data_IF_630160149056
#
_entry.id   IF_630160149056
#
_cell.length_a   1.000
_cell.length_b   1.000
_cell.length_c   1.000
_cell.angle_alpha   90.00
_cell.angle_beta   90.00
_cell.angle_gamma   90.00
#
_symmetry.space_group_name_H-M   'P 1'
#
loop_
_entity.id
_entity.type
_entity.pdbx_description
1 polymer ?
#
# COMPACT_ATOMS: atom_id res chain seq x y z
N UNK A 1 -19.40 -25.53 -7.78
CA UNK A 1 -18.26 -25.74 -8.29
C UNK A 1 -17.55 -26.95 -8.36
N UNK A 2 -17.14 -27.69 -9.68
CA UNK A 2 -16.58 -28.88 -9.93
C UNK A 2 -15.60 -28.89 -8.93
N UNK A 3 -14.96 -29.73 -8.23
CA UNK A 3 -13.86 -29.74 -7.32
C UNK A 3 -13.48 -30.57 -8.50
N UNK A 4 -12.06 -30.07 -9.28
CA UNK A 4 -10.83 -29.91 -9.66
C UNK A 4 -10.38 -31.32 -9.05
N UNK A 5 -10.21 -32.66 -8.69
CA UNK A 5 -9.17 -33.69 -8.33
C UNK A 5 -7.58 -32.60 -8.95
N UNK A 6 -7.65 -32.58 -7.21
CA UNK A 6 -5.60 -32.11 -7.76
C UNK A 6 -5.27 -33.28 -7.88
N UNK A 7 -4.11 -33.10 -8.76
CA UNK A 7 -3.14 -34.45 -9.56
C UNK A 7 -2.17 -34.33 -8.17
N UNK A 8 -1.88 -33.62 -7.43
CA UNK A 8 -0.76 -33.48 -6.18
C UNK A 8 -1.34 -32.80 -4.71
N UNK A 9 -1.67 -33.64 -4.24
CA UNK A 9 -1.98 -33.39 -2.82
C UNK A 9 -1.40 -32.64 -1.66
N UNK A 10 0.08 -32.62 -1.65
CA UNK A 10 0.75 -31.92 -0.86
C UNK A 10 1.65 -30.37 -2.03
N UNK A 11 1.08 -30.25 -3.23
CA UNK A 11 1.30 -29.17 -3.71
C UNK A 11 0.90 -27.91 -3.26
N UNK A 12 1.23 -26.72 -2.65
CA UNK A 12 0.72 -25.87 -1.93
C UNK A 12 0.04 -25.03 -2.91
N UNK A 13 1.36 -25.07 -3.70
CA UNK A 13 0.61 -23.93 -5.04
C UNK A 13 -0.78 -24.47 -5.56
N UNK A 14 -1.27 -26.02 -6.05
CA UNK A 14 -2.40 -26.66 -6.34
C UNK A 14 -3.39 -26.62 -5.20
N UNK A 15 -3.19 -26.92 -4.15
CA UNK A 15 -4.12 -26.52 -3.22
C UNK A 15 -4.86 -25.28 -3.27
N UNK A 16 -3.79 -24.10 -3.51
CA UNK A 16 -4.10 -22.62 -3.53
C UNK A 16 -4.70 -22.09 -4.15
N UNK A 17 -4.50 -22.51 -5.35
CA UNK A 17 -5.13 -22.78 -6.90
C UNK A 17 -6.47 -22.92 -6.77
N UNK A 18 -6.98 -24.40 -6.21
CA UNK A 18 -8.28 -24.54 -5.59
C UNK A 18 -9.44 -23.46 -4.97
N UNK A 19 -8.47 -22.79 -4.17
CA UNK A 19 -9.39 -21.62 -3.54
C UNK A 19 -9.11 -20.48 -4.38
N UNK A 20 -8.29 -20.27 -5.25
CA UNK A 20 -7.72 -18.77 -5.94
C UNK A 20 -8.25 -19.17 -7.48
N UNK A 21 -9.17 -20.05 -7.87
CA UNK A 21 -9.48 -20.38 -8.91
C UNK A 21 -9.70 -19.42 -9.95
N UNK A 22 -9.81 -18.33 -9.94
CA UNK A 22 -9.88 -16.88 -11.31
C UNK A 22 -9.27 -15.76 -10.67
N UNK A 23 -9.13 -15.17 -11.82
CA UNK A 23 -8.54 -13.48 -11.67
C UNK A 23 -9.47 -13.09 -11.24
N UNK A 24 -10.67 -13.26 -10.77
CA UNK A 24 -11.60 -12.09 -10.23
C UNK A 24 -11.36 -12.34 -8.78
N UNK A 25 -10.72 -13.50 -8.29
CA UNK A 25 -10.88 -13.40 -6.81
C UNK A 25 -9.37 -12.62 -6.47
N UNK A 26 -8.54 -12.17 -7.00
CA UNK A 26 -7.64 -11.51 -6.89
C UNK A 26 -8.36 -9.82 -6.59
N UNK A 27 -9.22 -9.59 -7.70
CA UNK A 27 -9.56 -8.00 -8.11
C UNK A 27 -10.79 -7.89 -6.83
N UNK A 28 -11.55 -9.24 -6.44
CA UNK A 28 -12.05 -8.97 -5.24
C UNK A 28 -11.45 -8.18 -3.71
N UNK A 29 -10.19 -9.51 -3.62
CA UNK A 29 -9.63 -8.95 -2.53
C UNK A 29 -8.28 -7.54 -2.41
N UNK A 30 -8.17 -7.38 -3.67
CA UNK A 30 -7.81 -6.07 -3.62
C UNK A 30 -8.70 -4.97 -3.93
N UNK A 31 -9.99 -4.96 -4.04
CA UNK A 31 -10.93 -3.76 -3.92
C UNK A 31 -11.60 -3.93 -2.27
N UNK A 32 -11.42 -5.28 -1.53
CA UNK A 32 -11.60 -4.96 -0.06
C UNK A 32 -10.40 -4.59 0.45
N UNK A 33 -9.60 -4.87 0.14
CA UNK A 33 -8.34 -4.09 0.78
C UNK A 33 -8.02 -3.04 0.71
N UNK A 34 -8.64 -2.90 -0.18
CA UNK A 34 -9.04 -1.16 -0.51
C UNK A 34 -10.11 -0.50 0.40
N UNK A 35 -10.60 -1.03 0.78
CA UNK A 35 -11.95 -0.38 1.58
C UNK A 35 -13.17 -0.75 0.96
N UNK A 36 -13.40 -1.96 -0.32
CA UNK A 36 -14.66 -1.38 -0.92
C UNK A 36 -15.08 -2.91 -0.01
N UNK A 37 -15.91 -2.93 0.73
CA UNK A 37 -16.38 -3.88 0.99
C UNK A 37 -17.87 -4.84 1.17
N UNK A 38 -18.72 -3.51 0.67
CA UNK A 38 -20.12 -3.68 0.46
C UNK A 38 -20.80 -4.14 -1.33
N UNK A 39 -21.44 -5.13 -1.32
CA UNK A 39 -21.96 -5.58 -2.36
C UNK A 39 -22.18 -5.04 -3.37
N UNK A 40 -22.72 -3.60 -3.74
CA UNK A 40 -23.14 -3.02 -4.67
C UNK A 40 -22.00 -2.14 -5.00
N UNK A 41 -20.87 -1.80 -4.07
CA UNK A 41 -19.97 -1.04 -4.39
C UNK A 41 -18.63 -1.69 -5.10
N UNK A 42 -18.61 -3.25 -4.53
CA UNK A 42 -18.03 -4.19 -5.22
C UNK A 42 -18.44 -4.96 -6.75
N UNK A 43 -19.58 -4.51 -7.16
CA UNK A 43 -20.36 -4.82 -8.17
C UNK A 43 -19.93 -4.09 -9.16
N UNK A 44 -19.94 -2.70 -8.89
CA UNK A 44 -19.66 -1.26 -9.54
C UNK A 44 -18.36 -1.44 -9.99
N UNK A 45 -17.30 -1.55 -9.20
CA UNK A 45 -16.12 -1.39 -9.06
C UNK A 45 -15.64 -2.74 -10.14
N UNK A 46 -16.12 -3.63 -10.31
CA UNK A 46 -15.60 -4.61 -10.55
C UNK A 46 -16.47 -5.08 -12.36
N UNK A 47 -17.46 -4.48 -12.07
CA UNK A 47 -18.25 -5.08 -13.80
C UNK A 47 -18.83 -6.09 -13.59
N UNK A 48 -18.80 -6.75 -12.49
CA UNK A 48 -19.27 -8.47 -12.32
C UNK A 48 -20.86 -8.20 -12.14
N UNK A 49 -21.16 -9.47 -13.18
CA UNK A 49 -22.53 -9.50 -13.32
C UNK A 49 -23.22 -9.67 -11.28
N UNK A 50 -24.16 -9.13 -10.98
CA UNK A 50 -24.96 -9.90 -9.33
C UNK A 50 -24.51 -11.53 -9.33
N UNK A 51 -24.94 -12.06 -9.99
CA UNK A 51 -24.68 -13.75 -9.37
C UNK A 51 -23.49 -13.72 -10.15
N UNK A 52 -22.52 -13.49 -10.67
CA UNK A 52 -21.39 -13.84 -10.49
C UNK A 52 -20.26 -13.64 -9.39
N UNK A 53 -21.20 -12.63 -8.35
CA UNK A 53 -20.49 -12.00 -7.63
C UNK A 53 -21.08 -12.22 -6.32
N UNK A 54 -22.13 -12.68 -6.28
CA UNK A 54 -22.65 -13.47 -5.36
C UNK A 54 -22.27 -14.98 -5.50
N UNK A 55 -21.57 -15.66 -6.55
CA UNK A 55 -20.87 -16.88 -6.16
C UNK A 55 -20.05 -17.21 -5.70
N UNK A 56 -19.14 -15.74 -5.89
CA UNK A 56 -17.83 -15.33 -5.46
C UNK A 56 -17.52 -15.55 -4.57
N UNK A 57 -18.23 -14.55 -3.94
CA UNK A 57 -18.10 -13.82 -2.60
C UNK A 57 -18.77 -14.98 -1.55
N UNK A 58 -20.02 -16.28 -1.99
CA UNK A 58 -20.23 -17.42 -1.22
C UNK A 58 -18.47 -18.00 -1.27
N UNK A 59 -18.23 -18.57 -2.02
CA UNK A 59 -17.13 -19.11 -2.42
C UNK A 59 -15.94 -19.02 -1.37
N UNK A 60 -15.70 -17.66 -1.34
CA UNK A 60 -14.52 -17.28 -0.45
C UNK A 60 -14.39 -16.52 1.10
N UNK A 61 -15.78 -16.63 1.23
CA UNK A 61 -16.19 -16.60 2.53
C UNK A 61 -16.58 -18.40 3.28
N UNK A 62 -16.70 -19.73 2.13
CA UNK A 62 -16.73 -21.00 2.49
C UNK A 62 -15.58 -20.85 2.48
N UNK A 63 -14.48 -20.57 1.76
CA UNK A 63 -13.04 -20.80 2.11
C UNK A 63 -12.53 -20.36 3.34
N UNK A 64 -12.75 -19.40 4.21
CA UNK A 64 -12.25 -19.00 5.04
C UNK A 64 -11.58 -17.40 4.26
N UNK A 65 -11.12 -16.75 3.34
CA UNK A 65 -11.22 -16.02 3.06
C UNK A 65 -11.50 -14.48 3.29
N UNK A 66 -12.91 -14.54 3.32
CA UNK A 66 -13.79 -13.75 3.89
C UNK A 66 -14.42 -13.77 4.59
N UNK A 67 -15.07 -13.33 5.56
CA UNK A 67 -16.00 -12.68 6.51
C UNK A 67 -17.18 -12.18 6.13
N UNK A 68 -18.33 -12.39 6.60
CA UNK A 68 -19.22 -11.21 6.22
C UNK A 68 -20.30 -10.67 7.98
N UNK A 69 -19.81 -9.38 8.38
CA UNK A 69 -20.05 -8.66 9.03
C UNK A 69 -21.29 -7.84 9.14
N UNK A 70 -22.75 -8.16 9.40
CA UNK A 70 -23.74 -7.10 9.76
C UNK A 70 -23.41 -5.76 9.87
N UNK A 71 -23.85 -5.21 9.11
CA UNK A 71 -24.09 -3.37 8.99
C UNK A 71 -25.42 -3.19 9.24
N UNK A 72 -26.72 -3.85 9.04
CA UNK A 72 -27.78 -3.39 9.15
C UNK A 72 -28.93 -4.86 9.41
N UNK A 73 -29.38 -4.67 9.90
CA UNK A 73 -30.55 -5.92 10.47
C UNK A 73 -31.77 -6.07 9.84
N UNK A 74 -32.28 -4.38 9.17
CA UNK A 74 -33.48 -4.21 8.81
C UNK A 74 -33.66 -3.42 7.71
N UNK A 75 -33.34 -3.59 6.27
CA UNK A 75 -33.12 -5.15 5.82
C UNK A 75 -31.65 -5.73 6.06
N UNK A 76 -31.48 -6.92 6.60
CA UNK A 76 -29.94 -7.97 6.35
C UNK A 76 -29.22 -7.00 5.33
N UNK A 77 -27.50 -6.83 5.95
CA UNK A 77 -27.00 -6.28 4.80
C UNK A 77 -25.58 -6.52 5.67
N UNK A 78 -24.42 -6.74 5.14
CA UNK A 78 -23.04 -7.37 4.85
C UNK A 78 -22.13 -6.54 4.14
N UNK A 79 -21.37 -6.41 5.24
CA UNK A 79 -19.82 -5.90 4.58
C UNK A 79 -18.72 -7.29 4.00
N UNK A 80 -18.03 -7.70 3.55
CA UNK A 80 -17.12 -8.47 3.11
C UNK A 80 -15.87 -7.61 3.65
N UNK A 81 -15.26 -8.33 4.83
CA UNK A 81 -14.06 -8.45 5.27
C UNK A 81 -13.11 -9.50 4.87
N UNK A 82 -11.46 -9.07 4.92
CA UNK A 82 -10.61 -9.78 4.71
C UNK A 82 -10.37 -11.11 6.18
N UNK A 83 -10.12 -12.00 6.35
CA UNK A 83 -9.98 -12.95 7.36
C UNK A 83 -8.28 -12.62 7.46
N UNK A 84 -7.37 -12.88 8.39
CA UNK A 84 -6.02 -13.58 8.54
C UNK A 84 -5.10 -14.24 7.19
N UNK A 85 -6.46 -15.37 6.53
CA UNK A 85 -5.78 -16.09 5.33
C UNK A 85 -6.21 -15.27 4.03
N UNK A 86 -7.19 -14.17 4.20
CA UNK A 86 -7.36 -13.30 2.77
C UNK A 86 -6.43 -12.37 3.18
N UNK A 87 -5.81 -11.36 3.90
CA UNK A 87 -4.69 -10.77 4.03
C UNK A 87 -3.50 -11.46 3.89
N UNK A 88 -3.33 -12.80 3.99
CA UNK A 88 -2.32 -13.62 3.21
C UNK A 88 -2.38 -13.65 1.99
N UNK A 89 -3.50 -13.35 1.11
CA UNK A 89 -3.11 -13.37 -0.47
C UNK A 89 -2.46 -11.95 -0.97
N UNK A 90 -2.21 -10.71 0.03
CA UNK A 90 -2.10 -8.88 -0.14
C UNK A 90 -0.23 -9.34 -0.89
N UNK A 91 0.72 -10.09 0.09
CA UNK A 91 2.02 -10.15 -0.69
C UNK A 91 2.07 -10.70 -2.48
N UNK A 92 0.75 -11.57 -2.65
CA UNK A 92 0.58 -12.11 -4.04
C UNK A 92 0.12 -10.67 -4.77
N UNK A 93 -0.39 -9.79 -4.38
CA UNK A 93 -0.89 -8.52 -5.15
C UNK A 93 -0.05 -7.82 -5.47
N UNK A 94 0.86 -7.82 -4.39
CA UNK A 94 1.74 -6.66 -4.79
C UNK A 94 3.12 -7.21 -5.84
N UNK A 95 3.33 -8.57 -5.50
CA UNK A 95 4.01 -9.74 -6.61
C UNK A 95 3.21 -9.25 -7.95
N UNK A 96 2.05 -9.44 -8.03
CA UNK A 96 1.20 -9.00 -9.47
C UNK A 96 1.60 -7.70 -9.83
N UNK A 97 1.03 -6.57 -9.09
CA UNK A 97 1.41 -5.25 -9.35
C UNK A 97 2.58 -4.93 -9.73
N UNK A 98 3.94 -5.37 -9.35
CA UNK A 98 5.25 -5.38 -9.93
C UNK A 98 5.79 -5.61 -10.87
N UNK A 99 5.04 -6.90 -10.85
CA UNK A 99 5.66 -7.71 -12.16
C UNK A 99 4.42 -7.02 -13.55
N UNK A 100 3.47 -6.22 -13.44
CA UNK A 100 2.23 -5.64 -14.51
C UNK A 100 3.06 -4.45 -14.55
N UNK A 101 3.36 -3.65 -13.57
CA UNK A 101 4.31 -1.98 -14.11
C UNK A 101 5.70 -2.29 -14.35
N UNK A 102 6.55 -3.40 -14.04
CA UNK A 102 7.42 -3.71 -14.35
C UNK A 102 7.18 -3.98 -16.06
N UNK A 103 6.40 -4.99 -16.52
CA UNK A 103 6.72 -5.62 -17.75
C UNK A 103 5.96 -5.78 -18.90
N UNK A 104 5.03 -5.57 -18.18
CA UNK A 104 3.42 -5.22 -18.87
C UNK A 104 2.71 -3.63 -19.31
N UNK A 105 3.71 -2.60 -18.21
CA UNK A 105 3.08 -0.93 -18.25
C UNK A 105 4.58 -0.05 -18.63
N UNK A 106 5.53 -1.29 -18.46
CA UNK A 106 6.72 -0.53 -18.13
C UNK A 106 7.93 -1.48 -19.12
N UNK A 107 9.36 -1.13 -19.06
CA UNK A 107 10.29 -1.52 -19.96
C UNK A 107 11.03 -2.62 -19.73
N UNK A 108 10.70 -3.09 -18.32
CA UNK A 108 11.09 -4.01 -17.61
C UNK A 108 11.87 -4.02 -16.80
N UNK A 109 12.61 -2.51 -16.78
CA UNK A 109 13.72 -1.80 -15.55
C UNK A 109 13.41 -2.00 -14.55
N UNK A 110 14.60 -2.23 -13.53
CA UNK A 110 14.48 -2.20 -11.64
C UNK A 110 14.00 -0.90 -11.71
N UNK A 111 13.47 -0.06 -11.00
CA UNK A 111 13.61 1.43 -10.81
C UNK A 111 12.76 1.13 -9.36
N UNK A 112 13.41 2.10 -8.64
CA UNK A 112 12.91 2.82 -7.04
C UNK A 112 11.56 4.22 -7.82
N UNK A 113 11.42 4.37 -8.98
CA UNK A 113 10.62 5.70 -9.45
C UNK A 113 9.90 5.30 -10.44
N UNK A 114 9.29 6.17 -11.21
CA UNK A 114 9.02 6.02 -12.18
C UNK A 114 8.73 7.15 -13.31
N UNK A 115 8.36 7.58 -14.58
CA UNK A 115 7.98 8.64 -15.15
C UNK A 115 6.89 9.32 -14.37
N UNK A 116 6.93 10.77 -14.95
CA UNK A 116 5.67 11.30 -14.42
C UNK A 116 4.14 11.04 -15.11
N UNK A 117 4.06 10.65 -16.14
CA UNK A 117 3.18 10.23 -17.01
C UNK A 117 3.35 8.40 -17.50
N UNK A 118 3.74 7.86 -16.24
CA UNK A 118 3.77 6.32 -15.78
C UNK A 118 1.99 5.84 -15.70
N UNK A 119 1.71 5.01 -15.84
CA UNK A 119 0.52 4.15 -15.08
C UNK A 119 0.74 4.33 -13.72
N UNK A 120 2.14 3.95 -13.10
CA UNK A 120 2.07 4.21 -11.60
C UNK A 120 1.59 5.34 -11.09
N UNK A 121 2.11 6.73 -12.06
CA UNK A 121 1.80 7.83 -11.56
C UNK A 121 0.35 8.18 -11.52
N UNK A 122 0.05 7.76 -12.98
CA UNK A 122 -1.73 8.09 -12.88
C UNK A 122 -2.18 7.14 -11.82
N UNK A 123 -1.69 6.03 -11.45
CA UNK A 123 -2.75 5.31 -10.12
C UNK A 123 -2.87 6.21 -8.94
N UNK A 124 -1.20 6.75 -8.76
CA UNK A 124 -1.04 7.47 -7.16
C UNK A 124 -1.90 8.63 -6.97
N UNK A 125 -1.75 9.61 -8.60
CA UNK A 125 -2.69 10.60 -8.03
C UNK A 125 -4.17 10.46 -8.43
N UNK A 126 -4.82 9.45 -8.56
CA UNK A 126 -5.82 9.08 -8.75
C UNK A 126 -6.78 8.51 -7.52
N UNK A 127 -5.41 8.57 -6.41
CA UNK A 127 -5.99 8.24 -5.30
C UNK A 127 -6.36 9.54 -4.20
N UNK A 128 -6.55 11.27 -4.69
CA UNK A 128 -6.94 11.78 -4.10
C UNK A 128 -8.61 11.92 -3.93
N UNK A 129 -8.97 11.91 -3.08
CA UNK A 129 -10.18 11.73 -2.30
C UNK A 129 -10.74 10.33 -1.89
N UNK A 130 -9.48 9.51 -2.38
CA UNK A 130 -9.69 8.25 -1.87
C UNK A 130 -9.58 8.20 -0.30
N UNK A 131 -9.97 7.46 0.74
CA UNK A 131 -9.56 7.35 2.20
C UNK A 131 -9.15 5.78 2.30
N UNK A 132 -7.82 6.58 3.36
CA UNK A 132 -6.95 5.53 3.40
C UNK A 132 -7.67 4.02 4.21
N UNK A 133 -7.46 2.89 3.90
CA UNK A 133 -8.45 1.95 4.62
C UNK A 133 -8.05 1.83 6.50
N UNK A 134 -8.30 1.53 7.19
CA UNK A 134 -7.86 1.26 8.45
C UNK A 134 -6.95 2.26 9.43
N UNK A 135 -6.98 3.35 8.90
CA UNK A 135 -6.08 4.31 9.55
C UNK A 135 -7.11 5.71 9.93
N UNK A 136 -6.85 5.96 11.34
CA UNK A 136 -7.27 7.01 12.01
C UNK A 136 -6.34 7.81 12.18
N UNK A 137 -6.81 9.38 12.01
CA UNK A 137 -5.81 10.59 12.26
C UNK A 137 -6.83 11.29 12.28
N UNK A 138 -6.04 11.67 13.91
CA UNK A 138 -6.89 13.14 14.39
C UNK A 138 -6.86 14.65 13.92
N UNK A 139 -5.67 14.17 12.93
CA UNK A 139 -5.36 15.63 12.29
C UNK A 139 -4.87 15.82 11.25
N UNK A 140 -4.51 16.41 10.45
CA UNK A 140 -4.30 16.70 9.23
C UNK A 140 -2.77 15.71 9.02
N UNK A 141 -2.07 14.87 8.31
CA UNK A 141 -1.09 13.69 8.44
C UNK A 141 -0.29 14.13 7.22
N UNK A 142 0.93 14.52 7.24
CA UNK A 142 1.72 13.38 6.00
C UNK A 142 1.81 12.09 6.03
N UNK A 143 1.93 11.49 5.16
CA UNK A 143 2.78 10.26 5.20
C UNK A 143 3.80 10.06 4.11
N UNK A 144 4.88 10.10 4.64
CA UNK A 144 5.94 9.70 3.46
C UNK A 144 6.45 8.52 3.45
N UNK A 145 6.52 8.10 2.26
CA UNK A 145 7.30 6.49 2.35
C UNK A 145 8.23 6.70 1.15
N UNK A 146 8.79 5.89 2.05
CA UNK A 146 10.38 5.48 1.68
C UNK A 146 10.86 3.93 1.58
N UNK A 147 11.56 3.77 0.56
CA UNK A 147 12.30 2.38 0.18
C UNK A 147 12.64 1.59 1.57
N UNK A 148 13.43 2.62 2.28
CA UNK A 148 14.65 1.74 3.41
C UNK A 148 15.41 2.46 4.06
N UNK A 149 15.28 3.01 4.91
CA UNK A 149 16.36 3.81 6.38
C UNK A 149 17.25 2.60 6.94
N UNK A 150 18.26 2.51 7.40
CA UNK A 150 18.97 1.41 8.04
C UNK A 150 20.05 2.39 9.65
N UNK A 151 19.96 2.24 10.61
CA UNK A 151 20.64 2.65 11.89
C UNK A 151 22.18 1.92 11.06
N UNK A 152 23.10 2.20 11.69
CA UNK A 152 24.70 2.09 11.07
C UNK A 152 25.32 0.62 11.37
N UNK A 153 24.80 0.11 12.06
CA UNK A 153 24.87 -1.22 12.93
C UNK A 153 24.30 -2.54 12.37
N UNK A 154 22.95 -1.95 11.66
CA UNK A 154 21.88 -3.22 11.06
C UNK A 154 22.48 -3.69 9.45
N UNK A 155 21.83 -4.70 9.00
CA UNK A 155 22.65 -5.02 7.80
C UNK A 155 21.67 -3.99 6.42
N UNK A 156 22.55 -2.72 6.25
CA UNK A 156 22.34 -2.05 5.73
C UNK A 156 21.94 -1.92 4.14
N UNK A 157 21.55 -1.29 3.18
CA UNK A 157 21.23 -1.75 2.00
C UNK A 157 21.81 -2.85 1.38
N UNK A 158 21.32 -3.55 0.32
CA UNK A 158 21.68 -4.88 -0.52
C UNK A 158 22.71 -4.26 -1.40
N UNK A 159 23.33 -5.63 -1.97
CA UNK A 159 24.61 -4.88 -3.12
C UNK A 159 23.99 -4.51 -4.35
N UNK A 160 24.16 -3.66 -4.56
CA UNK A 160 23.64 -2.59 -6.14
C UNK A 160 22.56 -2.23 -5.98
N UNK A 161 22.68 -1.52 -4.85
CA UNK A 161 21.33 -1.00 -4.25
C UNK A 161 21.57 0.90 -5.11
N UNK A 162 23.01 1.17 -5.15
CA UNK A 162 22.96 2.35 -5.44
C UNK A 162 23.00 2.40 -6.74
N UNK A 163 22.73 1.68 -7.58
CA UNK A 163 22.53 1.42 -9.11
C UNK A 163 21.00 1.45 -9.64
N UNK A 164 20.11 1.23 -8.44
CA UNK A 164 18.94 1.24 -8.53
C UNK A 164 18.16 3.01 -8.71
N UNK A 165 17.63 3.38 -9.68
CA UNK A 165 16.82 4.76 -10.11
C UNK A 165 16.08 4.68 -8.61
N UNK A 166 16.38 6.45 -7.94
CA UNK A 166 15.32 6.30 -7.28
C UNK A 166 15.46 5.95 -5.22
N UNK A 167 16.37 4.68 -5.90
CA UNK A 167 16.11 4.10 -4.08
C UNK A 167 17.52 4.77 -3.28
N UNK A 168 18.07 5.72 -3.41
CA UNK A 168 19.27 6.55 -2.49
C UNK A 168 18.20 7.73 -2.17
N UNK A 169 18.33 8.08 -0.82
CA UNK A 169 17.89 9.40 -0.28
C UNK A 169 17.24 9.29 0.93
N UNK A 170 16.78 7.81 1.49
CA UNK A 170 15.84 7.81 2.31
C UNK A 170 16.29 8.43 3.63
N UNK A 171 17.42 8.57 4.27
CA UNK A 171 17.83 8.83 5.38
C UNK A 171 17.97 10.52 5.29
N UNK A 172 17.80 11.48 3.94
CA UNK A 172 18.11 12.88 3.34
C UNK A 172 16.78 13.41 3.86
N UNK A 173 15.70 12.21 3.39
CA UNK A 173 14.47 12.66 3.36
C UNK A 173 13.67 12.78 5.17
N UNK A 174 14.28 11.94 5.39
CA UNK A 174 13.36 11.68 6.88
C UNK A 174 14.17 12.81 7.84
N UNK A 175 15.86 13.23 7.68
CA UNK A 175 16.49 14.06 8.26
C UNK A 175 15.65 15.28 7.96
N UNK A 176 15.43 15.57 6.79
CA UNK A 176 14.96 16.77 6.38
C UNK A 176 13.34 17.06 6.76
N UNK A 177 12.33 15.93 6.75
CA UNK A 177 11.38 16.29 7.64
C UNK A 177 11.47 16.18 8.83
N UNK A 178 12.67 16.04 9.65
CA UNK A 178 12.81 16.26 11.25
C UNK A 178 13.41 18.17 11.19
N UNK A 179 14.15 18.19 10.22
CA UNK A 179 14.25 19.34 10.38
C UNK A 179 13.42 20.32 9.98
N UNK A 180 12.49 19.97 9.76
CA UNK A 180 10.99 21.20 9.22
C UNK A 180 9.88 20.74 10.19
N UNK A 181 9.79 19.31 11.13
CA UNK A 181 9.06 19.18 11.97
C UNK A 181 8.39 20.13 12.57
N UNK A 182 9.03 21.13 13.48
CA UNK A 182 8.28 22.41 13.65
C UNK A 182 7.17 23.25 13.18
N UNK A 183 7.37 23.37 12.11
CA UNK A 183 6.75 24.21 11.11
C UNK A 183 5.55 23.53 10.19
N UNK A 184 5.43 21.91 10.41
CA UNK A 184 4.73 20.96 9.65
C UNK A 184 3.49 21.21 11.24
N UNK A 185 4.26 21.22 12.52
CA UNK A 185 3.60 21.48 13.68
C UNK A 185 2.65 22.24 14.08
N UNK A 186 3.76 23.78 13.32
CA UNK A 186 2.82 24.84 13.47
C UNK A 186 1.85 25.07 12.38
N UNK A 187 1.68 24.21 11.08
CA UNK A 187 1.00 24.13 10.00
C UNK A 187 -0.22 23.49 10.95
N UNK A 188 0.05 22.72 12.05
CA UNK A 188 -1.21 21.74 12.27
C UNK A 188 -1.08 20.52 11.55
N UNK A 189 0.19 19.74 10.74
CA UNK A 189 0.66 18.84 10.48
C UNK A 189 0.86 17.59 10.82
N UNK A 190 0.65 16.57 11.25
CA UNK A 190 1.71 15.48 12.24
C UNK A 190 2.15 14.90 10.88
N UNK A 191 3.42 14.57 11.06
CA UNK A 191 4.33 13.62 9.95
C UNK A 191 4.31 11.99 10.41
N UNK A 192 4.44 11.67 9.66
CA UNK A 192 4.47 9.78 9.81
C UNK A 192 5.56 9.83 8.32
N UNK A 193 6.39 8.86 8.71
CA UNK A 193 6.89 8.10 7.76
C UNK A 193 6.60 6.40 7.66
N UNK A 194 6.79 6.23 6.55
CA UNK A 194 5.49 4.79 6.18
C UNK A 194 7.15 3.99 5.84
N UNK A 195 7.27 2.66 5.97
CA UNK A 195 7.86 1.81 5.19
C UNK A 195 7.43 0.34 5.20
N UNK A 196 8.17 -1.14 4.52
CA UNK A 196 8.03 -2.21 4.68
C UNK A 196 8.77 -2.84 5.68
N UNK A 197 9.35 -1.89 5.96
CA UNK A 197 11.03 -2.55 7.05
C UNK A 197 9.73 -2.78 8.47
N UNK A 198 10.65 -3.60 9.61
CA UNK A 198 9.68 -4.68 10.25
C UNK A 198 9.69 -2.76 11.37
N UNK A 199 8.77 -3.25 12.41
CA UNK A 199 9.01 -2.39 13.11
C UNK A 199 9.87 -1.88 14.20
N UNK A 200 11.23 -3.11 14.37
CA UNK A 200 12.35 -2.76 15.53
C UNK A 200 13.18 -2.34 14.53
N UNK A 201 13.44 -2.04 13.04
CA UNK A 201 14.34 -1.82 11.98
C UNK A 201 14.15 -0.23 11.97
N UNK A 202 12.59 0.57 12.08
CA UNK A 202 12.26 1.65 12.04
C UNK A 202 12.16 2.41 13.29
N UNK A 203 12.01 1.35 14.49
CA UNK A 203 12.45 2.00 15.59
C UNK A 203 14.04 2.59 15.94
N UNK A 204 15.14 1.79 15.17
CA UNK A 204 16.62 1.78 15.56
C UNK A 204 16.49 2.93 14.48
N UNK A 205 16.38 2.98 13.41
CA UNK A 205 16.65 4.19 12.74
C UNK A 205 15.94 5.57 13.17
N UNK A 206 14.86 5.46 13.38
CA UNK A 206 14.35 6.51 14.10
C UNK A 206 15.39 7.21 15.25
N UNK A 207 15.15 6.06 16.38
CA UNK A 207 16.15 6.87 17.47
C UNK A 207 17.61 7.23 16.87
N UNK A 208 18.55 6.73 16.25
CA UNK A 208 19.76 6.84 15.73
C UNK A 208 19.12 8.49 15.06
N UNK A 209 18.70 8.44 13.52
CA UNK A 209 18.70 9.68 13.09
C UNK A 209 17.68 10.83 14.06
N UNK A 210 17.39 10.74 15.28
CA UNK A 210 16.68 11.97 15.93
C UNK A 210 15.42 12.14 15.45
N UNK A 211 14.53 11.43 15.10
CA UNK A 211 13.48 11.45 14.65
C UNK A 211 12.74 11.94 15.61
N UNK A 212 11.60 13.38 15.44
CA UNK A 212 11.08 14.13 16.37
C UNK A 212 9.33 13.34 16.04
N UNK A 213 9.14 12.16 15.15
CA UNK A 213 7.83 11.94 14.97
C UNK A 213 8.21 10.02 14.55
N UNK A 214 6.80 9.51 14.76
CA UNK A 214 7.12 7.87 14.71
C UNK A 214 7.25 7.94 12.84
N UNK A 215 8.35 6.40 13.09
CA UNK A 215 7.96 5.96 11.88
C UNK A 215 7.01 4.59 11.62
N UNK A 216 6.22 4.21 10.66
CA UNK A 216 5.33 3.45 10.34
C UNK A 216 5.29 1.69 9.70
N UNK A 217 5.26 1.18 10.09
CA UNK A 217 5.32 -0.13 9.56
C UNK A 217 4.17 -1.16 8.84
N UNK A 218 4.65 -1.00 7.62
CA UNK A 218 3.62 -1.87 6.69
C UNK A 218 4.40 -3.20 5.81
N UNK A 219 5.16 -3.75 6.93
CA UNK A 219 5.66 -5.65 6.70
C UNK A 219 4.70 -6.49 6.49
N UNK A 220 3.81 -6.21 6.73
CA UNK A 220 2.80 -7.41 5.86
C UNK A 220 1.90 -6.53 4.62
N UNK A 221 2.22 -5.10 3.63
CA UNK A 221 2.02 -4.61 2.75
C UNK A 221 0.80 -4.15 2.57
N UNK A 222 -0.01 -4.17 3.64
CA UNK A 222 -1.79 -4.08 4.12
C UNK A 222 -1.91 -2.47 3.36
N UNK A 223 -1.17 -1.55 3.84
CA UNK A 223 -1.28 -0.51 3.19
C UNK A 223 -1.22 0.35 1.59
N UNK A 224 -0.10 -0.77 1.30
CA UNK A 224 0.78 -1.00 -0.37
C UNK A 224 0.11 -1.75 -0.98
N UNK A 225 -1.09 -2.61 -0.67
CA UNK A 225 -1.65 -3.60 -1.30
C UNK A 225 -3.33 -2.58 -1.26
N UNK A 226 -3.68 -2.45 -0.43
CA UNK A 226 -4.99 -1.77 -0.35
C UNK A 226 -5.07 -0.36 -0.99
N UNK A 227 -4.30 0.76 -1.23
CA UNK A 227 -3.84 1.65 -1.88
C UNK A 227 -3.55 1.35 -3.54
N UNK A 228 -2.83 0.18 -3.88
CA UNK A 228 -2.29 0.17 -4.85
C UNK A 228 -1.09 1.18 -5.13
N UNK A 229 -0.07 1.48 -3.94
CA UNK A 229 0.81 1.70 -3.67
C UNK A 229 2.18 1.56 -4.48
N UNK A 230 3.03 2.12 -5.10
CA UNK A 230 4.32 1.82 -6.39
C UNK A 230 5.00 1.04 -5.19
N UNK A 231 5.79 -0.13 -5.79
CA UNK A 231 6.46 -1.16 -4.98
C UNK A 231 7.24 -1.18 -5.93
N UNK A 232 8.35 -1.81 -5.54
CA UNK A 232 9.34 -2.74 -6.67
C UNK A 232 10.39 -4.13 -5.42
N UNK A 233 10.53 -4.86 -5.71
CA UNK A 233 11.29 -5.89 -5.15
C UNK A 233 12.48 -5.31 -5.71
N UNK A 234 13.93 -5.78 -4.72
CA UNK A 234 15.03 -5.93 -4.60
C UNK A 234 15.69 -6.63 -3.41
N UNK A 235 16.58 -7.43 -4.04
CA UNK A 235 17.61 -8.65 -2.63
C UNK A 235 16.18 -9.16 -2.11
N UNK A 236 14.86 -9.97 -2.80
CA UNK A 236 14.27 -10.46 -2.06
C UNK A 236 13.17 -9.83 -1.19
N UNK A 237 12.94 -8.18 -1.34
CA UNK A 237 12.30 -7.39 -0.47
C UNK A 237 11.23 -6.80 -1.21
N UNK A 238 10.29 -6.49 -1.08
CA UNK A 238 9.27 -5.34 -1.68
C UNK A 238 9.63 -4.32 -0.80
N UNK A 239 9.64 -3.02 -1.62
CA UNK A 239 9.75 -2.25 -1.26
C UNK A 239 8.67 -0.88 -1.93
N UNK A 240 8.76 0.43 -0.80
CA UNK A 240 7.91 1.32 -1.66
C UNK A 240 8.88 1.99 -2.62
N UNK A 241 8.47 2.66 -3.77
CA UNK A 241 8.61 3.65 -4.15
C UNK A 241 8.63 5.16 -3.56
N UNK A 242 9.45 5.92 -3.88
CA UNK A 242 9.18 7.26 -2.97
C UNK A 242 7.26 8.12 -3.34
N UNK A 243 7.17 8.30 -1.94
CA UNK A 243 5.59 9.26 -2.78
C UNK A 243 5.33 9.60 -1.06
N UNK A 244 4.86 10.43 -0.94
CA UNK A 244 3.93 11.83 0.40
C UNK A 244 2.50 11.38 -0.02
N UNK A 245 2.05 11.23 0.88
CA UNK A 245 0.71 11.32 0.37
C UNK A 245 0.20 12.83 1.76
N UNK A 246 -0.52 13.76 1.54
CA UNK A 246 -1.01 14.77 2.68
C UNK A 246 -2.90 14.14 2.49
N UNK A 247 -3.35 13.41 4.25
CA UNK A 247 -4.40 13.24 4.54
C UNK A 247 -4.89 13.99 5.58
N UNK A 248 -6.00 14.18 5.25
CA UNK A 248 -6.98 15.35 6.16
C UNK A 248 -7.53 14.53 7.67
N UNK A 249 -8.25 15.01 8.64
CA UNK A 249 -8.81 14.19 9.86
C UNK A 249 -9.57 13.05 9.42
N UNK A 250 -10.06 13.10 8.50
CA UNK A 250 -10.95 11.53 7.91
C UNK A 250 -10.04 10.76 7.67
N UNK A 251 -9.17 10.89 7.26
CA UNK A 251 -8.14 9.91 6.62
C UNK A 251 -8.37 9.88 4.89
N UNK A 252 -8.87 11.08 4.47
CA UNK A 252 -9.05 11.15 2.91
C UNK A 252 -7.97 11.99 2.43
N UNK A 253 -7.27 11.41 1.71
CA UNK A 253 -6.34 11.54 0.73
C UNK A 253 -6.30 12.76 -0.05
N UNK A 254 -6.00 14.11 0.30
CA UNK A 254 -6.02 15.44 -0.31
C UNK A 254 -5.08 16.03 -1.30
N UNK A 255 -3.80 15.50 -1.04
CA UNK A 255 -2.21 15.56 -2.06
C UNK A 255 -1.29 14.19 -2.11
N UNK A 256 -0.81 14.58 -3.30
CA UNK A 256 0.17 13.54 -3.63
C UNK A 256 0.97 13.65 -3.85
N UNK A 257 2.38 13.39 -3.85
CA UNK A 257 3.53 13.75 -4.28
C UNK A 257 4.15 12.57 -5.03
N UNK A 258 4.06 12.57 -6.68
CA UNK A 258 4.69 11.23 -7.33
C UNK A 258 4.68 10.90 -8.31
N UNK A 259 5.97 11.41 -9.29
CA UNK A 259 7.23 10.24 -8.65
C UNK A 259 7.84 11.50 -7.76
N UNK A 260 8.85 10.84 -7.15
CA UNK A 260 9.95 11.98 -6.11
C UNK A 260 11.23 12.13 -6.39
N UNK A 261 11.72 12.45 -7.51
CA UNK A 261 13.01 12.60 -7.80
C UNK A 261 14.40 13.13 -7.19
N UNK A 262 13.97 14.88 -6.43
CA UNK A 262 14.41 15.22 -5.39
C UNK A 262 13.77 15.27 -3.72
N UNK A 263 14.57 14.37 -2.94
CA UNK A 263 13.53 13.99 -1.61
C UNK A 263 13.69 15.27 -0.86
N UNK A 264 14.72 16.29 -1.16
CA UNK A 264 14.47 17.21 -0.13
C UNK A 264 13.63 18.38 -0.69
N UNK A 265 13.90 18.45 -1.84
CA UNK A 265 13.19 19.65 -2.46
C UNK A 265 11.70 19.04 -2.06
N UNK A 266 11.08 18.06 -1.83
CA UNK A 266 9.66 17.58 -1.95
C UNK A 266 9.16 17.78 -0.56
N UNK A 267 10.04 18.05 0.55
CA UNK A 267 9.94 18.13 1.50
C UNK A 267 9.36 19.27 1.99
N UNK A 268 9.78 20.52 1.12
CA UNK A 268 9.78 21.66 1.09
C UNK A 268 8.45 22.25 0.23
N UNK A 269 7.99 21.20 -0.68
CA UNK A 269 6.97 21.44 -1.26
C UNK A 269 5.58 20.70 -0.65
N UNK A 270 5.51 19.86 0.03
CA UNK A 270 4.92 18.99 1.14
C UNK A 270 4.56 20.23 2.11
N UNK A 271 5.39 20.81 2.41
CA UNK A 271 4.95 21.86 3.45
C UNK A 271 4.09 23.06 3.24
N UNK A 272 4.48 23.42 1.86
CA UNK A 272 3.98 24.26 1.18
C UNK A 272 1.95 24.42 1.06
N UNK A 273 1.84 22.63 0.72
CA UNK A 273 1.03 22.26 0.51
C UNK A 273 0.14 22.31 1.95
N UNK A 274 0.89 21.87 2.90
CA UNK A 274 0.08 21.60 4.23
C UNK A 274 -0.10 23.09 4.63
N UNK A 275 0.38 24.12 4.29
CA UNK A 275 0.42 25.37 5.02
C UNK A 275 -1.22 26.16 4.20
N UNK A 276 -1.11 25.15 2.74
CA UNK A 276 -2.39 26.02 1.97
C UNK A 276 -3.63 25.27 2.35
N UNK A 277 -3.74 24.02 2.50
CA UNK A 277 -4.57 23.21 2.94
C UNK A 277 -5.72 23.11 1.96
N UNK A 278 -5.39 23.57 0.91
CA UNK A 278 -6.60 23.57 -0.27
C UNK A 278 -6.86 22.41 -1.25
#
# INVERSE_FOLDING_TARGET
>A
MRRVELIDADCGIEQALGVVTDWWTFLVVRDIAGGVTRFEALQRSLGMSRRALTERLAALVEHGVLHRAPYSEHPPRHDYLLTPKGEGLLPVLIALQEWGDRWVLGDGSLTATAAPTSAEAHRVHGLIGHRIPALRLETWTVLYFFPGAFAPDAPGHPPGWGDIPGAAGCTLESMTYAARAAEFAAAGVQIRGVSTQRPDQLEAFAAQAGLPFPLLSDQDVKLAAGLRLPTFRAAGTDRFKRLTLLADPTATIRKVQFPITDPAASVTEMLNEARTRA
#
